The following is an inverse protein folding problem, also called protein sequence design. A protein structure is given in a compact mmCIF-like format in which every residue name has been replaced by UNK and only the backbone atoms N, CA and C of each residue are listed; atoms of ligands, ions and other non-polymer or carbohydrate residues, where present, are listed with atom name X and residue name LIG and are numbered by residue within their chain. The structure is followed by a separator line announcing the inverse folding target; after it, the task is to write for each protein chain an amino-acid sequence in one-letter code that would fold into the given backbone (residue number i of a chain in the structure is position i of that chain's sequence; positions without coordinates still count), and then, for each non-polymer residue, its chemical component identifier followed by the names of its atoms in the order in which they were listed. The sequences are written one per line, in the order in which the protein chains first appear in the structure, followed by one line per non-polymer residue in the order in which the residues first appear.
data_IF_155508888079
#
_entry.id   IF_155508888079
#
_cell.length_a   1.000
_cell.length_b   1.000
_cell.length_c   1.000
_cell.angle_alpha   90.00
_cell.angle_beta   90.00
_cell.angle_gamma   90.00
#
_symmetry.space_group_name_H-M   'P 1'
#
loop_
_entity.id
_entity.type
_entity.pdbx_description
1 polymer ?
#
# COMPACT_ATOMS: atom_id res chain seq x y z
N UNK A 1 -58.24 -49.49 8.58
CA UNK A 1 -57.20 -48.34 7.25
C UNK A 1 -57.34 -46.93 7.78
N UNK A 2 -56.30 -46.64 8.02
CA UNK A 2 -55.77 -45.31 8.18
C UNK A 2 -54.14 -45.31 7.66
N UNK A 3 -53.55 -44.87 6.75
CA UNK A 3 -52.22 -45.19 6.22
C UNK A 3 -51.52 -43.47 6.02
N UNK A 4 -50.68 -43.41 6.28
CA UNK A 4 -49.58 -42.28 5.93
C UNK A 4 -50.08 -40.55 5.91
N UNK A 5 -49.14 -39.59 6.48
CA UNK A 5 -47.65 -39.55 6.08
C UNK A 5 -46.72 -38.92 7.33
N UNK A 6 -45.72 -39.41 7.11
CA UNK A 6 -43.96 -39.23 7.67
C UNK A 6 -43.87 -37.60 7.04
N UNK A 7 -43.75 -36.08 7.20
CA UNK A 7 -42.41 -35.65 6.59
C UNK A 7 -41.61 -34.91 7.67
N UNK A 8 -40.49 -35.30 7.86
CA UNK A 8 -40.18 -34.25 9.12
C UNK A 8 -39.06 -33.05 8.11
N UNK A 9 -39.26 -31.78 8.07
CA UNK A 9 -37.99 -31.36 7.72
C UNK A 9 -38.51 -29.63 8.18
N UNK A 10 -38.04 -29.38 9.09
CA UNK A 10 -37.80 -27.83 9.81
C UNK A 10 -36.55 -27.55 10.37
N UNK A 11 -35.40 -27.55 9.50
CA UNK A 11 -33.85 -27.17 9.86
C UNK A 11 -33.70 -25.81 10.76
N UNK A 12 -33.61 -26.08 11.80
CA UNK A 12 -33.65 -24.93 12.98
C UNK A 12 -32.04 -24.34 12.22
N UNK A 13 -32.56 -23.24 11.42
CA UNK A 13 -31.64 -21.95 11.31
C UNK A 13 -30.90 -21.24 12.65
N UNK A 14 -30.24 -22.22 13.22
CA UNK A 14 -29.44 -21.81 14.55
C UNK A 14 -28.63 -20.32 14.06
N UNK A 15 -28.67 -18.75 14.47
CA UNK A 15 -27.71 -18.12 14.54
C UNK A 15 -26.58 -18.54 14.75
N UNK A 16 -25.22 -18.52 13.92
CA UNK A 16 -23.73 -18.64 14.53
C UNK A 16 -23.43 -17.69 14.94
N UNK A 17 -23.65 -17.85 16.42
CA UNK A 17 -23.45 -17.06 17.46
C UNK A 17 -21.73 -17.16 17.32
N UNK A 18 -20.86 -16.54 16.47
CA UNK A 18 -19.62 -16.73 16.87
C UNK A 18 -19.60 -14.69 17.01
N UNK A 19 -18.52 -15.08 18.48
CA UNK A 19 -18.01 -14.08 19.21
C UNK A 19 -17.21 -13.54 18.60
N UNK A 20 -18.41 -12.27 17.90
CA UNK A 20 -18.14 -11.13 16.32
C UNK A 20 -17.27 -9.82 17.91
N UNK A 21 -16.28 -10.13 17.64
CA UNK A 21 -15.10 -8.94 18.10
C UNK A 21 -15.59 -7.51 16.54
N UNK A 22 -16.16 -6.91 17.07
CA UNK A 22 -17.22 -5.76 16.25
C UNK A 22 -16.25 -5.01 15.68
N UNK A 23 -15.33 -4.82 14.74
CA UNK A 23 -14.35 -3.41 14.44
C UNK A 23 -15.98 -2.25 14.43
N UNK A 24 -15.45 -1.64 15.44
CA UNK A 24 -15.92 -0.80 16.38
C UNK A 24 -16.78 0.06 14.78
N UNK A 25 -17.84 0.11 14.37
CA UNK A 25 -18.17 0.52 12.62
C UNK A 25 -17.98 1.75 12.85
N UNK A 26 -17.57 2.68 13.50
CA UNK A 26 -16.98 4.16 13.39
C UNK A 26 -15.80 4.09 12.33
N UNK A 27 -14.77 2.89 12.68
CA UNK A 27 -13.79 2.95 11.90
C UNK A 27 -13.52 2.10 10.11
N UNK A 28 -14.72 1.98 9.99
CA UNK A 28 -14.95 1.47 8.81
C UNK A 28 -15.88 2.61 7.90
N UNK A 29 -15.20 4.27 8.18
CA UNK A 29 -16.00 5.04 7.34
C UNK A 29 -16.04 4.94 6.13
N UNK A 30 -14.45 4.78 5.30
CA UNK A 30 -14.11 4.57 3.99
C UNK A 30 -14.76 4.12 3.65
N UNK A 31 -14.69 2.46 4.38
CA UNK A 31 -15.49 1.05 3.65
C UNK A 31 -16.78 1.37 3.30
N UNK A 32 -17.85 2.00 4.33
CA UNK A 32 -18.80 2.21 4.05
C UNK A 32 -19.20 3.15 2.84
N UNK A 33 -18.43 4.14 2.56
CA UNK A 33 -18.13 5.12 1.77
C UNK A 33 -18.05 4.68 0.29
N UNK A 34 -16.83 3.61 0.34
CA UNK A 34 -16.62 2.59 -1.03
C UNK A 34 -18.12 2.15 -1.53
N UNK A 35 -18.70 1.37 -0.68
CA UNK A 35 -19.93 0.19 -0.68
C UNK A 35 -20.92 0.53 -1.07
N UNK A 36 -21.15 1.98 -1.03
CA UNK A 36 -22.08 3.14 -0.97
C UNK A 36 -21.97 3.44 -2.46
N UNK A 37 -20.79 3.99 -3.01
CA UNK A 37 -20.08 4.37 -4.43
C UNK A 37 -20.29 3.20 -5.15
N UNK A 38 -20.54 1.89 -5.13
CA UNK A 38 -20.92 0.71 -5.98
C UNK A 38 -22.35 0.31 -5.45
N UNK A 39 -23.16 1.39 -5.10
CA UNK A 39 -24.82 1.19 -5.10
C UNK A 39 -24.96 0.31 -3.88
N UNK A 40 -24.39 0.08 -2.82
CA UNK A 40 -24.77 -1.12 -1.88
C UNK A 40 -25.52 -0.32 -0.52
N UNK A 41 -27.04 -0.72 -1.04
CA UNK A 41 -27.83 0.23 0.19
C UNK A 41 -27.47 -0.15 1.81
N UNK A 42 -27.52 0.71 2.64
CA UNK A 42 -26.86 1.21 4.02
C UNK A 42 -27.89 -0.20 4.62
N UNK A 43 -29.37 -0.27 4.21
CA UNK A 43 -29.76 -1.64 4.86
C UNK A 43 -29.28 -2.61 4.76
N UNK A 44 -28.63 -2.85 3.80
CA UNK A 44 -27.86 -4.22 3.60
C UNK A 44 -26.69 -4.22 4.39
N UNK A 45 -25.98 -2.70 4.32
CA UNK A 45 -24.68 -2.78 4.75
C UNK A 45 -25.29 -2.74 6.52
N UNK A 46 -25.62 -1.94 6.96
CA UNK A 46 -26.47 -2.64 8.50
C UNK A 46 -27.17 -3.95 8.95
N UNK A 47 -27.40 -4.95 7.95
CA UNK A 47 -27.46 -6.35 8.64
C UNK A 47 -25.90 -7.06 8.47
N UNK A 48 -25.11 -6.83 7.63
CA UNK A 48 -24.37 -7.35 7.62
C UNK A 48 -22.50 -6.93 9.01
N UNK A 49 -22.90 -5.86 9.37
CA UNK A 49 -22.48 -5.24 10.27
C UNK A 49 -23.24 -5.47 12.04
N UNK A 50 -24.65 -5.85 11.91
CA UNK A 50 -25.41 -5.86 13.00
C UNK A 50 -26.26 -4.51 13.95
N UNK A 51 -26.25 -4.01 12.84
CA UNK A 51 -26.02 -2.10 13.18
C UNK A 51 -27.26 -1.85 12.22
N UNK A 52 -28.08 -0.56 12.60
CA UNK A 52 -29.11 0.40 11.70
C UNK A 52 -28.37 1.10 11.04
N UNK A 53 -29.08 0.84 10.08
CA UNK A 53 -29.00 1.67 8.60
C UNK A 53 -29.08 3.20 9.09
N UNK A 54 -29.42 4.03 9.96
CA UNK A 54 -29.34 5.45 10.31
C UNK A 54 -27.61 5.42 10.84
N UNK A 55 -27.49 4.62 11.79
CA UNK A 55 -25.66 4.62 12.01
C UNK A 55 -25.10 4.47 10.79
N UNK A 56 -25.60 4.08 9.99
CA UNK A 56 -24.56 3.76 8.65
C UNK A 56 -24.34 4.83 8.25
N UNK A 57 -25.64 5.81 7.89
CA UNK A 57 -25.76 6.63 6.95
C UNK A 57 -25.37 8.23 7.83
N UNK A 58 -24.95 8.16 9.25
CA UNK A 58 -24.11 9.10 9.79
C UNK A 58 -22.56 8.89 9.76
N UNK A 59 -22.61 7.80 10.25
CA UNK A 59 -20.97 7.39 9.57
C UNK A 59 -21.00 7.82 8.10
N UNK A 60 -21.49 7.62 6.73
CA UNK A 60 -21.66 7.83 5.66
C UNK A 60 -21.31 9.50 5.83
N UNK A 61 -21.88 10.05 6.30
CA UNK A 61 -22.09 11.58 6.25
C UNK A 61 -20.90 12.05 6.65
N UNK A 62 -20.66 11.66 7.54
CA UNK A 62 -18.91 12.25 8.25
C UNK A 62 -17.63 12.19 7.42
N UNK A 63 -17.69 10.61 6.97
CA UNK A 63 -16.74 10.14 5.95
C UNK A 63 -16.37 11.50 4.94
N UNK A 64 -18.03 11.34 4.43
CA UNK A 64 -18.01 12.48 2.87
C UNK A 64 -17.31 13.89 3.09
N UNK A 65 -17.54 14.43 4.21
CA UNK A 65 -16.70 15.66 4.74
C UNK A 65 -15.56 15.72 4.48
N UNK A 66 -14.42 14.37 4.51
CA UNK A 66 -13.28 14.22 4.31
C UNK A 66 -12.80 13.86 2.71
N UNK A 67 -14.06 13.52 1.91
CA UNK A 67 -13.54 12.98 0.59
C UNK A 67 -14.02 13.91 -0.49
N UNK A 68 -13.44 14.98 -0.75
CA UNK A 68 -13.45 15.94 -2.20
C UNK A 68 -12.12 15.23 -2.81
N UNK A 69 -11.39 14.20 -2.65
CA UNK A 69 -10.59 13.49 -3.27
C UNK A 69 -10.60 12.02 -3.87
N UNK A 70 -12.05 11.72 -3.79
CA UNK A 70 -12.31 9.99 -4.57
C UNK A 70 -12.66 10.17 -6.08
N UNK A 71 -11.42 9.80 -6.67
CA UNK A 71 -11.12 9.50 -8.43
C UNK A 71 -10.79 10.37 -9.12
N UNK A 72 -9.81 11.01 -8.75
CA UNK A 72 -8.85 10.78 -10.04
C UNK A 72 -7.85 9.95 -10.02
N UNK A 73 -8.05 9.31 -10.85
CA UNK A 73 -6.40 8.19 -11.00
C UNK A 73 -5.22 8.88 -12.13
N UNK A 74 -4.49 9.23 -11.12
CA UNK A 74 -3.40 9.91 -11.88
C UNK A 74 -2.71 8.54 -12.65
N UNK A 75 -2.35 9.40 -14.12
CA UNK A 75 -1.12 8.49 -14.42
C UNK A 75 0.04 8.60 -14.02
N UNK A 76 0.97 7.11 -14.29
CA UNK A 76 2.19 7.47 -13.05
C UNK A 76 3.27 8.58 -13.41
N UNK A 77 2.48 9.96 -14.16
CA UNK A 77 3.72 10.61 -13.73
C UNK A 77 2.88 11.90 -12.89
N UNK A 78 1.20 11.94 -12.91
CA UNK A 78 0.81 12.23 -11.60
C UNK A 78 0.57 11.57 -10.36
N UNK A 79 1.74 10.92 -9.80
CA UNK A 79 1.72 10.02 -8.30
C UNK A 79 2.10 11.15 -7.64
N UNK A 80 3.18 12.42 -8.25
CA UNK A 80 3.11 13.25 -6.94
C UNK A 80 3.01 14.76 -7.85
N UNK A 81 2.66 15.68 -7.45
CA UNK A 81 2.62 17.18 -7.82
C UNK A 81 3.95 17.19 -8.46
N UNK A 82 3.95 17.39 -9.54
CA UNK A 82 4.83 18.47 -10.74
C UNK A 82 6.12 19.20 -10.38
N UNK A 83 5.57 19.95 -9.50
CA UNK A 83 6.27 20.60 -8.78
C UNK A 83 6.92 20.46 -7.87
N UNK A 84 6.25 19.74 -7.07
CA UNK A 84 7.60 19.05 -6.10
C UNK A 84 8.37 17.89 -6.67
N UNK A 85 8.35 17.36 -7.69
CA UNK A 85 8.98 16.76 -7.88
C UNK A 85 10.03 17.11 -9.11
N UNK A 86 9.81 19.03 -9.43
CA UNK A 86 10.75 19.49 -10.11
C UNK A 86 11.53 20.13 -9.27
N UNK A 87 11.13 20.13 -7.77
CA UNK A 87 12.17 20.95 -6.95
C UNK A 87 12.68 19.60 -6.38
N UNK A 88 12.48 18.78 -6.31
CA UNK A 88 13.88 17.46 -5.85
C UNK A 88 14.82 17.21 -6.96
N UNK A 89 13.94 17.87 -8.10
CA UNK A 89 14.79 17.60 -9.75
C UNK A 89 16.12 18.75 -9.70
N UNK A 90 15.69 19.84 -9.21
CA UNK A 90 16.65 20.78 -9.00
C UNK A 90 17.89 20.97 -8.25
N UNK A 91 17.17 20.13 -6.97
CA UNK A 91 18.03 20.06 -6.06
C UNK A 91 19.23 18.84 -6.63
N UNK A 92 19.10 17.89 -7.38
CA UNK A 92 19.43 16.80 -7.37
C UNK A 92 20.47 16.79 -8.99
N UNK A 93 20.15 17.92 -9.67
CA UNK A 93 20.81 18.13 -10.99
C UNK A 93 21.76 18.14 -11.29
N UNK A 94 22.99 18.67 -9.56
CA UNK A 94 23.75 19.20 -9.88
C UNK A 94 25.18 18.43 -9.72
N UNK A 95 24.82 16.72 -9.48
CA UNK A 95 26.30 15.97 -9.22
C UNK A 95 25.68 15.03 -10.54
N UNK A 96 26.71 14.37 -11.57
CA UNK A 96 27.04 13.79 -12.05
C UNK A 96 28.21 13.04 -12.30
N UNK A 97 28.53 13.23 -11.24
CA UNK A 97 29.89 13.08 -10.51
C UNK A 97 30.03 11.17 -10.29
N UNK A 98 30.48 10.47 -11.36
CA UNK A 98 31.08 8.71 -10.90
C UNK A 98 31.50 8.61 -9.44
N UNK A 99 30.98 7.54 -8.24
CA UNK A 99 30.97 7.25 -7.33
C UNK A 99 32.95 6.36 -7.33
N UNK A 100 33.73 7.02 -6.84
CA UNK A 100 34.72 6.44 -6.74
C UNK A 100 35.66 6.02 -5.84
N UNK A 101 36.31 5.20 -6.05
CA UNK A 101 37.68 4.42 -4.69
C UNK A 101 36.35 4.06 -3.61
N UNK A 102 36.81 4.99 -2.33
CA UNK A 102 36.25 4.22 -0.98
C UNK A 102 35.19 4.54 -0.77
N UNK A 103 34.52 5.92 -1.73
CA UNK A 103 33.16 6.13 -1.69
C UNK A 103 32.69 4.92 -2.41
N UNK A 104 32.54 4.42 -3.15
CA UNK A 104 31.82 3.01 -4.66
C UNK A 104 31.70 1.40 -3.06
N UNK A 105 33.03 1.37 -2.84
CA UNK A 105 33.00 0.19 -2.12
C UNK A 105 31.73 0.39 -0.84
N UNK A 106 31.71 1.69 0.12
CA UNK A 106 31.46 2.06 0.79
C UNK A 106 29.82 1.78 1.10
N UNK A 107 29.33 2.34 -0.74
CA UNK A 107 28.06 2.68 -1.38
C UNK A 107 28.07 1.06 -1.74
N UNK A 108 28.20 0.15 -1.92
CA UNK A 108 28.23 -1.14 -2.26
C UNK A 108 28.27 -1.80 -1.65
N UNK A 109 28.64 -1.53 -0.14
CA UNK A 109 28.88 -2.53 1.39
C UNK A 109 27.26 -2.10 1.95
N UNK A 110 27.12 -0.92 1.94
CA UNK A 110 25.55 -0.62 2.34
C UNK A 110 24.55 -1.34 1.23
N UNK A 111 24.48 -1.27 -0.04
CA UNK A 111 23.45 -2.00 -1.05
C UNK A 111 23.80 -4.18 -0.35
N UNK A 112 24.56 -4.01 0.02
CA UNK A 112 25.10 -5.62 0.23
C UNK A 112 24.18 -5.85 1.92
N UNK A 113 24.38 -4.90 2.48
CA UNK A 113 23.85 -4.57 3.74
C UNK A 113 22.44 -4.73 3.42
N UNK A 114 21.59 -4.02 2.98
CA UNK A 114 20.44 -3.62 2.99
C UNK A 114 19.75 -4.93 2.29
N UNK A 115 20.01 -5.35 1.31
CA UNK A 115 19.82 -6.87 0.56
C UNK A 115 19.98 -7.94 1.65
N UNK A 116 20.79 -8.39 2.48
CA UNK A 116 21.50 -9.23 3.21
C UNK A 116 20.09 -9.51 4.43
N UNK A 117 20.10 -7.79 4.86
CA UNK A 117 19.60 -7.42 5.99
C UNK A 117 18.16 -7.91 5.96
N UNK A 118 17.44 -7.20 4.82
CA UNK A 118 16.32 -8.08 4.14
C UNK A 118 15.68 -8.90 4.62
N UNK A 119 16.57 -10.00 3.11
CA UNK A 119 16.94 -11.76 3.14
C UNK A 119 16.68 -11.98 3.78
N UNK A 120 17.60 -12.33 5.16
CA UNK A 120 18.23 -12.70 6.56
C UNK A 120 16.45 -12.50 7.44
N UNK A 121 16.37 -11.34 8.01
CA UNK A 121 15.02 -11.20 8.76
C UNK A 121 13.72 -11.30 8.05
N UNK A 122 13.59 -11.51 6.69
CA UNK A 122 12.56 -11.73 6.08
C UNK A 122 11.99 -13.03 6.40
N UNK A 123 13.52 -13.85 5.56
CA UNK A 123 12.71 -15.64 5.87
C UNK A 123 12.91 -15.68 7.24
N UNK A 124 13.48 -15.37 7.86
CA UNK A 124 13.25 -15.46 9.34
C UNK A 124 12.08 -14.94 10.21
N UNK A 125 10.97 -14.68 9.74
CA UNK A 125 10.25 -13.20 10.21
C UNK A 125 10.47 -12.33 11.36
N UNK A 126 11.51 -12.04 11.39
CA UNK A 126 12.06 -11.14 12.39
C UNK A 126 12.04 -9.44 11.99
N UNK A 127 10.84 -9.30 12.07
CA UNK A 127 10.08 -7.91 11.19
C UNK A 127 10.65 -6.89 12.00
N UNK A 128 10.49 -6.66 13.37
CA UNK A 128 10.92 -5.44 14.42
C UNK A 128 12.48 -5.51 14.28
N UNK A 129 13.54 -6.40 13.87
CA UNK A 129 14.75 -6.21 13.78
C UNK A 129 15.03 -5.58 12.42
N UNK A 130 14.39 -6.87 11.31
CA UNK A 130 14.46 -5.92 10.09
C UNK A 130 14.14 -4.50 9.92
N UNK A 131 13.56 -3.91 10.57
CA UNK A 131 12.89 -2.55 10.77
C UNK A 131 14.32 -1.77 11.48
N UNK A 132 14.96 -1.99 12.18
CA UNK A 132 15.44 -1.78 13.50
C UNK A 132 16.95 -1.26 12.11
N UNK A 133 17.12 -2.27 11.25
CA UNK A 133 18.32 -2.56 10.99
C UNK A 133 18.24 -1.34 9.51
N UNK A 134 17.35 -1.34 8.46
CA UNK A 134 16.55 -0.68 7.70
C UNK A 134 17.09 0.86 8.02
N UNK A 135 16.40 1.69 9.46
CA UNK A 135 16.39 2.51 9.77
C UNK A 135 17.81 3.32 10.31
N UNK A 136 18.28 1.93 10.80
CA UNK A 136 19.70 2.22 10.71
C UNK A 136 20.86 2.35 9.50
N UNK A 137 20.22 2.16 8.54
CA UNK A 137 20.92 2.09 7.18
C UNK A 137 20.50 3.32 6.32
N UNK A 138 19.06 3.89 6.73
CA UNK A 138 18.64 5.01 6.23
C UNK A 138 19.33 6.53 6.79
N UNK A 139 19.90 6.73 7.89
CA UNK A 139 20.86 7.30 8.66
C UNK A 139 21.86 7.81 7.30
N UNK A 140 22.53 7.13 6.63
CA UNK A 140 23.64 7.18 5.66
C UNK A 140 22.95 7.86 4.03
N UNK A 141 21.76 8.38 4.05
CA UNK A 141 20.89 8.91 2.86
C UNK A 141 20.55 9.95 3.06
N UNK A 142 21.14 11.44 4.10
CA UNK A 142 19.90 12.39 4.30
C UNK A 142 20.43 13.08 2.63
N UNK A 143 20.78 12.76 1.69
CA UNK A 143 20.81 13.73 0.61
C UNK A 143 20.70 12.51 -0.41
N UNK A 144 19.70 12.71 -1.75
CA UNK A 144 19.79 11.46 -2.90
C UNK A 144 20.06 12.29 -4.29
N UNK A 145 21.18 13.76 -3.85
CA UNK A 145 21.88 13.77 -5.07
C UNK A 145 22.14 13.25 -6.03
N UNK A 146 22.87 11.96 -5.98
CA UNK A 146 22.93 10.91 -6.84
C UNK A 146 22.03 9.62 -6.99
N UNK A 147 22.01 8.98 -8.51
CA UNK A 147 21.20 8.19 -9.09
C UNK A 147 21.40 6.61 -8.21
N UNK A 148 22.32 6.33 -7.92
CA UNK A 148 22.44 5.03 -7.00
C UNK A 148 22.44 5.38 -5.43
N UNK A 149 22.45 6.53 -5.16
CA UNK A 149 21.67 6.51 -3.83
C UNK A 149 20.52 7.10 -3.89
N UNK A 150 19.71 7.66 -4.36
CA UNK A 150 18.31 7.68 -4.77
C UNK A 150 17.96 6.15 -5.03
N UNK A 151 18.09 5.28 -5.58
CA UNK A 151 17.64 4.40 -6.02
C UNK A 151 17.93 3.14 -4.75
N UNK A 152 18.84 3.28 -3.84
CA UNK A 152 18.92 2.61 -2.57
C UNK A 152 18.28 3.56 -1.67
N UNK A 153 18.18 4.43 -1.32
CA UNK A 153 17.30 5.06 -0.48
C UNK A 153 15.91 4.22 -0.43
N UNK A 154 15.36 4.54 -1.80
CA UNK A 154 13.85 3.83 -2.26
C UNK A 154 13.51 2.41 -1.84
N UNK A 155 14.70 1.96 -2.00
CA UNK A 155 15.13 0.33 -1.72
C UNK A 155 14.65 0.06 0.09
N UNK A 156 15.99 1.12 0.48
CA UNK A 156 15.46 0.62 2.09
C UNK A 156 13.98 1.09 2.45
N UNK A 157 13.27 2.01 2.21
CA UNK A 157 12.11 2.63 2.16
C UNK A 157 11.68 1.41 2.15
N UNK A 158 11.11 0.78 0.97
CA UNK A 158 10.74 -0.15 0.68
C UNK A 158 10.49 -1.40 1.28
N UNK A 159 12.01 -1.83 1.55
CA UNK A 159 11.77 -2.57 2.75
C UNK A 159 11.55 -2.41 4.37
N UNK A 160 11.82 -0.85 4.39
CA UNK A 160 10.91 -0.67 6.07
C UNK A 160 9.49 -0.62 5.81
N UNK A 161 9.25 -0.56 4.56
CA UNK A 161 7.26 -0.49 4.50
C UNK A 161 6.69 -1.74 4.86
N UNK A 162 7.97 -2.81 3.93
CA UNK A 162 7.42 -4.07 4.26
C UNK A 162 7.29 -4.54 5.06
N UNK A 163 8.41 -4.64 6.07
CA UNK A 163 8.58 -5.21 7.57
C UNK A 163 7.80 -4.42 8.31
N UNK A 164 7.21 -2.87 8.24
CA UNK A 164 6.30 -2.05 9.02
C UNK A 164 4.84 -2.64 9.04
N UNK A 165 4.75 -3.09 7.32
CA UNK A 165 2.85 -3.92 7.17
C UNK A 165 2.92 -4.92 8.22
N UNK A 166 3.96 -6.07 8.27
CA UNK A 166 3.85 -7.42 8.60
C UNK A 166 4.32 -7.12 10.07
N UNK A 167 4.81 -6.28 10.61
CA UNK A 167 4.91 -5.59 12.30
C UNK A 167 3.50 -4.82 12.75
N UNK A 168 2.87 -4.81 11.63
CA UNK A 168 1.39 -4.57 12.06
C UNK A 168 1.32 -2.68 11.88
N UNK A 169 2.69 -2.07 12.08
CA UNK A 169 2.74 -0.64 11.99
C UNK A 169 2.35 -0.11 10.46
N UNK A 170 1.01 -0.23 10.16
CA UNK A 170 0.81 -0.16 8.82
C UNK A 170 0.42 1.48 8.36
N UNK A 171 0.24 2.51 9.09
CA UNK A 171 0.59 4.17 9.05
C UNK A 171 1.94 3.75 8.84
N UNK A 172 2.94 3.69 9.15
CA UNK A 172 4.14 4.21 9.36
C UNK A 172 4.64 2.78 8.14
N UNK A 173 3.74 2.27 7.73
CA UNK A 173 3.95 1.33 6.14
C UNK A 173 3.69 2.20 5.03
N UNK A 174 2.73 2.81 5.32
CA UNK A 174 2.42 3.80 4.42
C UNK A 174 2.67 4.68 3.99
N UNK A 175 3.59 5.20 4.91
CA UNK A 175 4.36 6.60 4.93
C UNK A 175 5.26 6.10 3.97
N UNK A 176 6.25 5.02 4.57
CA UNK A 176 7.36 5.02 4.27
C UNK A 176 7.46 4.08 2.57
N UNK A 177 6.13 3.20 2.24
CA UNK A 177 5.46 3.35 0.93
C UNK A 177 5.36 4.54 -0.04
N UNK A 178 5.27 5.70 0.76
CA UNK A 178 5.12 6.63 -0.68
C UNK A 178 6.19 7.68 -0.73
N UNK A 179 7.10 7.34 0.16
CA UNK A 179 8.37 7.79 0.03
C UNK A 179 9.23 7.36 -1.23
N UNK A 180 9.23 5.88 -0.93
CA UNK A 180 9.82 5.09 -1.79
C UNK A 180 9.41 5.25 -3.07
N UNK A 181 7.90 4.92 -3.42
CA UNK A 181 7.25 5.34 -4.71
C UNK A 181 7.90 7.17 -5.30
N UNK A 182 7.32 7.81 -4.44
CA UNK A 182 8.25 9.33 -4.98
C UNK A 182 9.78 9.09 -5.61
N UNK A 183 10.82 8.38 -4.49
CA UNK A 183 11.73 8.01 -5.15
C UNK A 183 11.64 7.43 -6.32
N UNK A 184 11.30 6.34 -6.41
CA UNK A 184 11.76 5.21 -7.66
C UNK A 184 10.62 5.99 -8.94
N UNK A 185 9.96 6.94 -8.93
CA UNK A 185 8.87 7.83 -9.64
C UNK A 185 10.40 8.61 -10.54
N UNK A 186 11.25 9.21 -9.42
CA UNK A 186 11.53 10.26 -9.96
C UNK A 186 13.08 9.96 -10.55
N UNK A 187 13.33 8.61 -9.81
CA UNK A 187 14.98 7.95 -10.89
C UNK A 187 14.33 7.48 -11.80
N UNK A 188 13.16 6.87 -12.12
CA UNK A 188 12.73 6.43 -13.75
C UNK A 188 12.62 7.51 -14.62
N UNK A 189 12.06 9.16 -14.12
CA UNK A 189 12.16 9.80 -15.23
C UNK A 189 13.37 10.42 -15.61
N UNK A 190 14.60 10.55 -14.56
CA UNK A 190 15.83 11.23 -14.77
C UNK A 190 16.58 9.40 -15.71
N UNK A 191 16.33 8.58 -15.37
CA UNK A 191 17.29 7.90 -16.12
C UNK A 191 16.48 6.37 -16.22
N UNK A 192 14.99 6.11 -17.11
CA UNK A 192 14.47 5.53 -17.40
C UNK A 192 15.15 4.00 -17.31
N UNK A 193 14.71 3.00 -15.91
CA UNK A 193 14.64 1.51 -15.85
C UNK A 193 13.34 1.15 -15.68
N UNK A 194 13.48 -0.16 -16.32
CA UNK A 194 12.27 -1.17 -15.87
C UNK A 194 12.37 -1.28 -14.42
N UNK A 195 13.39 -1.97 -13.66
CA UNK A 195 13.38 -2.04 -12.13
C UNK A 195 12.89 -1.46 -11.22
N UNK A 196 13.01 0.52 -11.78
CA UNK A 196 12.39 1.15 -11.02
C UNK A 196 10.81 1.18 -11.24
N UNK A 197 10.08 1.07 -12.51
CA UNK A 197 8.97 0.88 -12.49
C UNK A 197 8.56 -0.63 -11.53
N UNK A 198 9.16 -1.39 -11.39
CA UNK A 198 8.88 -2.94 -11.29
C UNK A 198 8.25 -2.60 -9.33
N UNK A 199 9.81 -2.32 -8.84
CA UNK A 199 10.22 -1.80 -7.23
C UNK A 199 8.56 -0.58 -7.13
N UNK A 200 8.38 0.27 -8.05
CA UNK A 200 7.10 0.96 -7.72
C UNK A 200 5.81 0.47 -7.68
N UNK A 201 5.59 -0.53 -8.65
CA UNK A 201 4.67 -1.41 -8.84
C UNK A 201 4.33 -2.56 -7.10
N UNK A 202 5.45 -2.96 -6.98
CA UNK A 202 5.67 -4.07 -5.78
C UNK A 202 5.39 -2.62 -4.46
N UNK A 203 5.98 -1.60 -4.08
CA UNK A 203 5.98 -0.91 -3.07
C UNK A 203 4.53 -0.48 -3.42
N UNK A 204 3.54 0.23 -4.19
CA UNK A 204 2.25 0.05 -4.19
C UNK A 204 1.53 -0.55 -3.86
N UNK A 205 1.87 -2.38 -3.96
CA UNK A 205 0.96 -3.15 -3.28
C UNK A 205 1.03 -3.22 -1.73
N UNK A 206 2.06 -3.24 -1.43
CA UNK A 206 2.30 -2.84 0.28
C UNK A 206 1.89 -1.90 0.57
N UNK A 207 1.65 -0.39 0.08
CA UNK A 207 0.46 0.65 0.53
C UNK A 207 -0.74 0.39 0.21
N UNK A 208 -1.15 -0.58 -0.69
CA UNK A 208 -2.84 -1.29 -0.79
C UNK A 208 -2.88 -2.04 0.52
N UNK A 209 -2.38 -2.49 0.42
CA UNK A 209 -2.64 -3.56 1.77
C UNK A 209 -2.26 -3.08 2.94
N UNK A 210 -1.18 -1.76 3.34
CA UNK A 210 -1.44 -0.85 4.36
C UNK A 210 -2.79 0.05 4.31
N UNK A 211 -3.24 0.31 3.40
CA UNK A 211 -4.84 1.04 3.41
C UNK A 211 -5.75 0.55 3.61
N UNK A 212 -5.76 -0.70 3.30
CA UNK A 212 -6.78 -1.93 3.81
C UNK A 212 -6.97 -2.33 5.20
N UNK A 213 -5.57 -2.47 5.57
CA UNK A 213 -5.43 -2.95 7.12
C UNK A 213 -6.05 -1.57 8.12
N UNK A 214 -5.65 -0.27 7.55
CA UNK A 214 -6.71 1.13 7.72
C UNK A 214 -7.80 1.11 7.45
N UNK A 215 -8.42 0.09 6.95
CA UNK A 215 -9.90 0.09 6.72
C UNK A 215 -9.76 1.00 5.50
N UNK A 216 -9.03 1.75 4.92
CA UNK A 216 -9.40 2.94 3.72
C UNK A 216 -9.53 2.15 2.16
N UNK A 217 -10.15 0.99 2.11
CA UNK A 217 -10.50 0.57 0.80
C UNK A 217 -10.51 1.64 -0.68
N UNK A 218 -11.04 2.68 -0.65
CA UNK A 218 -10.56 3.47 -1.31
C UNK A 218 -9.46 4.24 -2.26
N UNK A 219 -8.41 4.39 -1.35
CA UNK A 219 -7.49 4.72 -1.09
C UNK A 219 -6.29 3.04 -1.71
N UNK A 220 -7.35 1.81 -0.90
CA UNK A 220 -6.30 0.61 -1.34
C UNK A 220 -6.24 0.98 -3.02
N UNK A 221 -7.17 0.86 -3.46
CA UNK A 221 -7.79 0.85 -4.90
C UNK A 221 -6.86 1.64 -5.92
N UNK A 222 -7.02 3.05 -5.30
CA UNK A 222 -6.05 3.99 -6.06
C UNK A 222 -4.48 3.28 -6.30
N UNK A 223 -3.96 2.72 -5.44
CA UNK A 223 -2.66 2.05 -4.75
C UNK A 223 -2.56 0.50 -5.89
N UNK A 224 -3.59 -0.21 -5.95
CA UNK A 224 -4.04 -1.18 -6.53
C UNK A 224 -3.32 -0.42 -8.28
N UNK A 225 -4.43 0.16 -8.85
CA UNK A 225 -4.21 0.89 -10.02
C UNK A 225 -3.24 1.54 -10.27
N UNK A 226 -2.33 2.35 -9.16
CA UNK A 226 -0.63 2.35 -9.86
C UNK A 226 0.44 1.39 -9.93
N UNK A 227 -0.30 0.27 -8.86
CA UNK A 227 0.45 -1.39 -9.16
C UNK A 227 0.34 -1.37 -10.56
N UNK A 228 -0.96 -1.78 -11.11
CA UNK A 228 -1.29 -1.90 -12.71
C UNK A 228 -0.33 -1.35 -13.92
N UNK A 229 -0.30 0.33 -13.40
CA UNK A 229 0.28 0.91 -14.53
C UNK A 229 1.41 1.22 -14.55
N UNK A 230 1.68 0.60 -13.26
CA UNK A 230 3.60 0.36 -13.27
C UNK A 230 3.72 -1.08 -13.97
N UNK A 231 3.01 -2.00 -13.67
CA UNK A 231 3.47 -3.11 -14.73
C UNK A 231 3.46 -2.98 -15.97
N UNK A 232 2.62 -1.80 -16.17
CA UNK A 232 1.98 -2.29 -17.47
C UNK A 232 2.75 -1.35 -18.17
N UNK A 233 3.47 -0.24 -17.86
CA UNK A 233 4.71 0.70 -18.07
C UNK A 233 5.90 -0.34 -18.37
N UNK A 234 6.18 -1.34 -17.32
CA UNK A 234 7.38 -2.13 -17.47
C UNK A 234 7.24 -2.86 -18.48
N UNK A 235 5.88 -3.31 -19.62
CA UNK A 235 5.84 -4.02 -20.47
C UNK A 235 5.54 -5.52 -19.83
N UNK A 236 4.82 -5.85 -18.95
CA UNK A 236 4.32 -6.79 -18.11
C UNK A 236 2.89 -6.65 -18.06
N UNK A 237 2.18 -7.48 -18.01
CA UNK A 237 0.50 -7.64 -17.93
C UNK A 237 0.09 -7.08 -16.65
N UNK A 238 -0.92 -6.16 -16.63
CA UNK A 238 -1.82 -5.31 -15.22
C UNK A 238 -1.84 -6.64 -15.00
N UNK A 239 -2.03 -7.20 -13.57
CA UNK A 239 -2.52 -8.13 -12.60
C UNK A 239 -4.28 -8.23 -12.54
N UNK A 240 -5.13 -7.38 -12.99
CA UNK A 240 -6.33 -7.65 -13.73
C UNK A 240 -6.84 -8.40 -15.03
N UNK A 241 -5.75 -8.67 -15.80
CA UNK A 241 -5.97 -8.79 -16.89
C UNK A 241 -5.75 -10.77 -16.84
N UNK A 242 -5.06 -11.38 -16.03
CA UNK A 242 -5.45 -12.41 -15.70
C UNK A 242 -6.56 -13.15 -14.92
N UNK A 243 -7.49 -12.13 -14.80
CA UNK A 243 -8.92 -12.26 -14.10
C UNK A 243 -9.95 -12.27 -14.88
N UNK A 244 -10.08 -12.27 -15.84
CA UNK A 244 -11.23 -12.17 -17.65
C UNK A 244 -10.76 -13.58 -17.80
#
# INVERSE_FOLDING_TARGET
MSVEKHNPSAALHTPIVGVAHHPKLAQLGPSIAMLRMFSVPATRIAEVFGATAGRVRQIHRRDRLHDETLISVPNLPELFDPEELAWIESASKRVRVPMHGRERREFEKRECLAEQGFSECAHSYQYSEGRRRMTGLLQFFPSVARMPKLRLKARILHYLAWFSVHDGYCASAFEHSLESMRLSSIAYRRSPGKLDLLRLSETALIAANASLLMHDPGRALKFLNHADQARSAAGLPGRGSELL
#
